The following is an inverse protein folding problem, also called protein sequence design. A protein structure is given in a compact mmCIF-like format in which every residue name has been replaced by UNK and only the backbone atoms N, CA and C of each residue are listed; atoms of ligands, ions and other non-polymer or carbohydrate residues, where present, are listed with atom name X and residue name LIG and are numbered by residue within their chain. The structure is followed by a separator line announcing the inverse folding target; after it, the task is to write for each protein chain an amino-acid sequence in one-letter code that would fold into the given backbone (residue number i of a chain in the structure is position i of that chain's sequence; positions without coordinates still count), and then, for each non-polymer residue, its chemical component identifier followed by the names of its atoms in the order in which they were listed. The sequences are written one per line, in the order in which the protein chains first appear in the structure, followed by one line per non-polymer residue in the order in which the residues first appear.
data_IF_637488599716
#
_entry.id   IF_637488599716
#
_cell.length_a   1.000
_cell.length_b   1.000
_cell.length_c   1.000
_cell.angle_alpha   90.00
_cell.angle_beta   90.00
_cell.angle_gamma   90.00
#
_symmetry.space_group_name_H-M   'P 1'
#
loop_
_entity.id
_entity.type
_entity.pdbx_description
1 polymer ?
#
# COMPACT_ATOMS: atom_id res chain seq x y z
N UNK A 1 17.82 22.92 10.67
CA UNK A 1 18.83 23.26 9.17
C UNK A 1 18.04 22.82 8.13
N UNK A 2 17.88 23.67 7.42
CA UNK A 2 16.91 23.35 5.83
C UNK A 2 17.01 21.80 5.88
N UNK A 3 16.46 21.30 5.07
CA UNK A 3 16.36 19.93 4.87
C UNK A 3 17.37 19.97 3.49
N UNK A 4 18.24 20.04 3.35
CA UNK A 4 19.92 20.14 2.33
C UNK A 4 19.90 18.58 1.70
N UNK A 5 19.72 17.66 2.55
CA UNK A 5 19.42 15.92 2.00
C UNK A 5 18.04 15.71 1.10
N UNK A 6 17.06 16.62 0.55
CA UNK A 6 16.53 16.37 -0.28
C UNK A 6 17.32 16.65 -1.28
N UNK A 7 18.13 17.61 -1.63
CA UNK A 7 18.61 18.69 -2.69
C UNK A 7 18.94 18.06 -3.78
N UNK A 8 19.57 16.85 -3.51
CA UNK A 8 20.58 15.78 -4.92
C UNK A 8 18.83 15.28 -5.53
N UNK A 9 17.72 15.52 -5.48
CA UNK A 9 16.70 15.08 -6.01
C UNK A 9 16.18 16.71 -6.98
N UNK A 10 16.70 17.50 -7.08
CA UNK A 10 16.41 18.87 -7.85
C UNK A 10 17.18 19.37 -8.71
N UNK A 11 18.86 18.98 -8.42
CA UNK A 11 20.02 18.84 -8.37
C UNK A 11 19.90 18.79 -10.47
N UNK A 12 21.09 19.31 -10.86
CA UNK A 12 21.22 19.38 -12.74
C UNK A 12 21.65 17.28 -12.71
N UNK A 13 22.24 17.22 -11.78
CA UNK A 13 22.91 15.45 -11.87
C UNK A 13 22.22 14.73 -11.45
N UNK A 14 20.45 15.09 -11.28
CA UNK A 14 19.81 14.09 -10.37
C UNK A 14 20.10 12.37 -10.18
N UNK A 15 20.39 12.02 -11.80
CA UNK A 15 20.20 10.34 -11.97
C UNK A 15 21.64 9.98 -11.30
N UNK A 16 22.52 10.76 -11.68
CA UNK A 16 23.67 10.21 -11.00
C UNK A 16 23.67 10.47 -8.92
N UNK A 17 23.35 11.40 -8.64
CA UNK A 17 23.32 11.48 -7.31
C UNK A 17 21.74 10.15 -6.74
N UNK A 18 20.87 9.95 -7.50
CA UNK A 18 19.93 8.67 -7.08
C UNK A 18 20.63 7.65 -6.88
N UNK A 19 21.55 7.08 -8.44
CA UNK A 19 22.49 6.17 -8.33
C UNK A 19 23.08 5.99 -7.30
N UNK A 20 24.11 6.66 -6.94
CA UNK A 20 24.69 6.37 -5.41
C UNK A 20 24.04 6.44 -4.43
N UNK A 21 22.60 7.09 -4.28
CA UNK A 21 22.39 6.79 -2.46
C UNK A 21 21.60 5.51 -2.87
N UNK A 22 21.32 5.04 -3.63
CA UNK A 22 20.95 3.48 -4.07
C UNK A 22 21.77 2.37 -3.76
N UNK A 23 23.21 2.64 -4.25
CA UNK A 23 24.29 1.77 -4.17
C UNK A 23 24.33 1.87 -2.65
N UNK A 24 24.16 2.97 -1.88
CA UNK A 24 24.89 3.01 -0.32
C UNK A 24 23.37 2.12 0.42
N UNK A 25 22.37 2.59 0.17
CA UNK A 25 21.09 2.13 0.75
C UNK A 25 21.07 0.19 0.50
N UNK A 26 21.64 -0.36 -0.74
CA UNK A 26 21.77 -1.21 -0.80
C UNK A 26 22.75 -2.24 0.28
N UNK A 27 23.90 -0.98 0.09
CA UNK A 27 25.47 -1.57 0.80
C UNK A 27 24.89 -1.70 2.18
N UNK A 28 24.15 -1.21 2.65
CA UNK A 28 23.64 -0.97 4.58
C UNK A 28 22.31 -2.16 4.28
N UNK A 29 21.69 -2.26 3.38
CA UNK A 29 20.62 -3.45 3.28
C UNK A 29 21.82 -5.03 3.58
N UNK A 30 22.65 -4.91 2.73
CA UNK A 30 23.90 -6.28 2.92
C UNK A 30 24.49 -6.16 4.07
N UNK A 31 24.40 -5.53 5.48
CA UNK A 31 25.47 -4.93 6.16
C UNK A 31 26.60 -4.40 6.29
N UNK A 32 26.98 -4.01 4.69
CA UNK A 32 28.08 -3.45 4.02
C UNK A 32 28.24 -1.51 4.80
N UNK A 33 28.84 -1.14 5.95
CA UNK A 33 29.01 -0.08 6.63
C UNK A 33 29.26 0.98 5.51
N UNK A 34 30.53 0.90 4.85
CA UNK A 34 30.77 1.87 4.00
C UNK A 34 31.42 1.24 2.94
N UNK A 35 31.49 2.44 1.82
CA UNK A 35 32.16 1.95 0.53
C UNK A 35 33.40 3.26 0.12
N UNK A 36 33.88 2.27 -0.81
CA UNK A 36 35.07 3.40 -1.51
C UNK A 36 34.23 3.72 -2.71
N UNK A 37 34.94 5.19 -3.58
CA UNK A 37 34.45 5.07 -4.66
C UNK A 37 34.57 3.63 -6.01
N UNK A 38 35.48 3.22 -5.93
CA UNK A 38 35.28 2.05 -6.28
C UNK A 38 34.29 1.00 -6.54
N UNK A 39 33.85 1.08 -4.87
CA UNK A 39 32.97 -0.29 -4.60
C UNK A 39 31.85 0.01 -5.42
N UNK A 40 31.50 1.44 -5.05
CA UNK A 40 30.32 2.10 -5.75
C UNK A 40 30.23 1.96 -7.77
N UNK A 41 31.26 2.25 -8.13
CA UNK A 41 31.64 2.20 -9.37
C UNK A 41 31.04 0.69 -9.91
N UNK A 42 31.90 -0.08 -9.46
CA UNK A 42 31.68 -1.86 -9.57
C UNK A 42 29.87 -1.85 -9.75
N UNK A 43 29.08 -1.48 -8.40
CA UNK A 43 27.77 -2.01 -8.42
C UNK A 43 27.15 -1.11 -9.32
N UNK A 44 27.75 -0.16 -9.91
CA UNK A 44 26.90 0.90 -10.84
C UNK A 44 26.79 0.10 -12.25
N UNK A 45 28.46 -0.61 -12.39
CA UNK A 45 28.51 -1.31 -13.55
C UNK A 45 28.01 -2.72 -13.76
N UNK A 46 27.19 -3.07 -12.63
CA UNK A 46 26.47 -4.62 -12.46
C UNK A 46 25.62 -3.76 -12.76
N UNK A 47 24.75 -3.14 -12.43
CA UNK A 47 23.28 -2.34 -13.44
C UNK A 47 23.70 -1.71 -14.68
N UNK A 48 24.59 -2.28 -15.39
CA UNK A 48 24.96 -1.58 -16.85
C UNK A 48 24.95 -0.54 -16.91
N UNK A 49 25.39 0.35 -15.78
CA UNK A 49 25.78 2.12 -15.94
C UNK A 49 27.03 2.49 -15.78
N UNK A 50 27.76 2.80 -17.04
CA UNK A 50 29.14 3.17 -16.82
C UNK A 50 29.10 4.51 -16.43
N UNK A 51 29.78 5.00 -15.18
CA UNK A 51 29.86 6.15 -14.21
C UNK A 51 31.71 6.69 -14.29
N UNK A 52 31.67 7.46 -14.99
CA UNK A 52 33.50 7.66 -14.68
C UNK A 52 33.84 7.98 -13.02
N UNK A 53 35.00 7.87 -12.77
CA UNK A 53 35.61 7.43 -11.11
C UNK A 53 35.22 9.09 -10.76
N UNK A 54 35.97 9.75 -11.22
CA UNK A 54 36.06 11.52 -11.24
C UNK A 54 34.89 12.11 -11.02
N UNK A 55 33.46 11.43 -11.53
CA UNK A 55 32.52 12.07 -11.95
C UNK A 55 31.65 11.28 -10.28
N UNK A 56 31.75 10.26 -9.92
CA UNK A 56 31.51 9.63 -8.72
C UNK A 56 32.03 10.63 -7.91
N UNK A 57 33.45 10.73 -7.23
CA UNK A 57 33.80 11.32 -6.46
C UNK A 57 33.73 13.05 -6.28
N UNK A 58 33.65 13.24 -7.16
CA UNK A 58 32.66 14.62 -7.42
C UNK A 58 31.36 14.86 -6.63
N UNK A 59 30.69 14.07 -6.93
CA UNK A 59 29.23 13.70 -6.39
C UNK A 59 29.23 13.14 -5.13
N UNK A 60 30.07 12.18 -4.43
CA UNK A 60 30.30 11.88 -3.75
C UNK A 60 30.07 13.41 -2.10
N UNK A 61 31.44 13.72 -2.86
CA UNK A 61 31.47 15.03 -1.91
C UNK A 61 30.58 16.16 -2.03
N UNK A 62 29.59 16.01 -3.17
CA UNK A 62 28.37 17.21 -2.85
C UNK A 62 27.52 16.29 -2.21
N UNK A 63 27.34 14.74 -2.29
CA UNK A 63 26.33 14.23 -1.45
C UNK A 63 27.12 14.13 0.30
N UNK A 64 28.00 14.36 0.64
CA UNK A 64 28.35 14.78 2.00
C UNK A 64 28.14 16.39 2.17
N UNK A 65 28.36 17.23 1.46
CA UNK A 65 28.05 18.61 1.77
C UNK A 65 26.48 18.89 1.96
N UNK A 66 25.92 17.84 1.51
CA UNK A 66 24.31 17.85 1.49
C UNK A 66 23.62 17.25 2.71
N UNK A 67 24.39 16.70 4.06
CA UNK A 67 24.58 15.97 4.58
C UNK A 67 24.00 14.12 4.45
N UNK A 68 24.00 13.45 3.18
CA UNK A 68 23.03 12.48 2.80
C UNK A 68 24.91 11.34 3.17
N UNK A 69 25.73 11.80 2.89
CA UNK A 69 27.26 11.01 3.39
C UNK A 69 27.56 11.55 4.49
N UNK A 70 28.72 10.98 4.78
CA UNK A 70 29.96 11.08 5.85
C UNK A 70 31.09 10.51 5.26
N UNK A 71 31.83 10.78 4.76
CA UNK A 71 33.92 10.68 4.56
C UNK A 71 34.68 10.59 5.85
N UNK A 72 35.00 9.07 5.79
CA UNK A 72 36.02 9.28 6.74
C UNK A 72 37.12 8.72 5.98
N UNK A 73 38.84 9.66 6.77
CA UNK A 73 39.70 9.00 6.14
C UNK A 73 40.35 7.42 5.65
N UNK A 74 40.77 6.89 4.96
CA UNK A 74 40.84 5.79 4.69
C UNK A 74 42.45 5.16 5.23
N UNK A 75 42.43 4.87 6.15
CA UNK A 75 44.32 4.95 6.77
C UNK A 75 44.78 3.36 6.38
N UNK A 76 43.95 2.52 6.12
CA UNK A 76 44.20 0.94 5.89
C UNK A 76 45.06 0.46 4.92
N UNK A 77 45.49 1.62 4.04
CA UNK A 77 46.20 1.33 2.86
C UNK A 77 47.60 2.21 2.52
N UNK A 78 48.34 2.36 3.42
CA UNK A 78 49.41 3.10 3.21
C UNK A 78 50.87 2.28 2.79
N UNK A 79 50.72 1.77 2.47
CA UNK A 79 52.18 1.50 1.38
C UNK A 79 53.54 2.38 1.32
N UNK A 80 53.05 3.70 0.53
CA UNK A 80 54.28 4.57 0.51
C UNK A 80 53.84 5.84 0.48
N UNK A 81 54.75 6.90 0.93
CA UNK A 81 54.33 8.26 1.48
C UNK A 81 53.83 9.10 0.36
N UNK A 82 53.78 8.89 -0.86
CA UNK A 82 52.51 9.24 -1.53
C UNK A 82 51.18 8.68 -1.66
N UNK A 83 51.47 7.34 -1.52
CA UNK A 83 49.52 7.07 -1.13
C UNK A 83 48.82 7.76 0.12
N UNK A 84 50.10 8.14 1.13
CA UNK A 84 49.33 8.89 2.20
C UNK A 84 48.99 10.09 2.09
N UNK A 85 49.76 11.31 0.79
CA UNK A 85 48.78 12.06 0.55
C UNK A 85 47.91 11.97 -0.28
N UNK A 86 47.43 11.10 -1.12
CA UNK A 86 46.41 10.71 -1.63
C UNK A 86 45.27 10.85 -0.86
N UNK A 87 43.97 11.83 -0.59
CA UNK A 87 43.23 11.70 0.25
C UNK A 87 41.84 10.90 -0.03
N UNK A 88 42.05 9.52 0.21
CA UNK A 88 41.29 8.50 -0.08
C UNK A 88 40.31 8.09 0.91
N UNK A 89 39.13 8.46 0.50
CA UNK A 89 37.90 8.74 1.72
C UNK A 89 36.87 6.77 1.70
N UNK A 90 36.32 6.50 2.63
CA UNK A 90 35.10 5.75 2.97
C UNK A 90 33.83 6.79 3.27
N UNK A 91 33.16 6.39 2.82
CA UNK A 91 32.00 6.76 2.52
C UNK A 91 30.93 6.34 3.26
N UNK A 92 29.71 6.15 4.24
CA UNK A 92 28.71 6.04 4.88
C UNK A 92 27.21 6.74 4.63
N UNK A 93 26.58 6.35 4.76
CA UNK A 93 25.12 7.41 4.40
C UNK A 93 24.99 7.54 5.77
N UNK A 94 24.54 8.06 6.12
CA UNK A 94 23.99 9.37 7.60
C UNK A 94 22.22 9.20 7.61
N UNK A 95 22.08 9.30 8.58
CA UNK A 95 21.10 8.96 9.51
C UNK A 95 20.03 10.04 8.49
N UNK A 96 19.92 11.17 8.04
CA UNK A 96 19.81 12.32 7.52
C UNK A 96 19.44 11.55 6.40
N UNK A 97 20.78 11.13 5.33
CA UNK A 97 20.59 10.34 3.83
C UNK A 97 19.42 8.73 3.78
N UNK A 98 19.30 8.03 5.06
CA UNK A 98 18.73 7.35 4.72
C UNK A 98 17.36 7.63 5.24
N UNK A 99 16.91 8.06 5.75
CA UNK A 99 15.73 9.01 6.52
C UNK A 99 15.19 9.52 4.86
N UNK A 100 15.85 9.92 3.99
CA UNK A 100 15.57 10.85 2.96
C UNK A 100 15.49 9.31 1.95
N UNK A 101 15.98 8.86 1.84
CA UNK A 101 15.86 7.52 0.88
C UNK A 101 14.17 6.77 1.44
N UNK A 102 14.11 6.50 2.82
CA UNK A 102 12.98 5.94 3.29
C UNK A 102 11.79 6.85 3.33
N UNK A 103 11.84 7.84 2.84
CA UNK A 103 10.60 8.80 2.57
C UNK A 103 10.58 8.43 0.80
N UNK A 104 11.80 8.45 -0.10
CA UNK A 104 11.40 8.41 -1.30
C UNK A 104 10.64 6.76 -1.43
N UNK A 105 11.49 5.74 -0.59
CA UNK A 105 10.80 4.22 -0.58
C UNK A 105 9.20 4.56 -0.48
N UNK A 106 8.65 5.07 0.61
CA UNK A 106 7.82 5.53 1.06
C UNK A 106 6.91 5.99 0.06
N UNK A 107 7.26 7.19 -0.19
CA UNK A 107 6.58 7.71 -1.90
C UNK A 107 6.46 6.82 -2.88
N UNK A 108 7.48 6.07 -3.12
CA UNK A 108 7.34 5.11 -4.68
C UNK A 108 6.19 3.95 -4.07
N UNK A 109 6.31 3.37 -3.43
CA UNK A 109 5.01 2.34 -2.87
C UNK A 109 4.05 3.09 -3.28
N UNK A 110 3.73 3.95 -2.54
CA UNK A 110 2.35 4.71 -2.16
C UNK A 110 2.06 5.06 -3.94
N UNK A 111 2.74 5.41 -4.87
CA UNK A 111 2.74 5.53 -5.85
C UNK A 111 2.20 3.73 -7.05
N UNK A 112 3.11 3.44 -6.86
CA UNK A 112 3.17 2.26 -7.44
C UNK A 112 2.37 0.82 -6.86
N UNK A 113 1.75 1.18 -5.30
CA UNK A 113 0.50 0.11 -4.93
C UNK A 113 -0.56 0.42 -5.38
N UNK A 114 -0.99 -0.06 -6.78
CA UNK A 114 -2.09 -1.00 -7.08
C UNK A 114 -2.47 -1.98 -6.01
N UNK A 115 -2.50 -1.75 -4.86
CA UNK A 115 -3.09 -3.35 -4.60
C UNK A 115 -2.60 -5.12 -4.40
N UNK A 116 -1.19 -5.14 -4.29
CA UNK A 116 -1.61 -6.61 -4.09
C UNK A 116 -0.89 -7.02 -2.96
N UNK A 117 -2.12 -8.29 -2.35
CA UNK A 117 -2.58 -8.79 -1.47
C UNK A 117 -1.27 -9.44 -0.01
N UNK A 118 -1.57 -9.09 0.71
CA UNK A 118 0.05 -9.78 1.88
C UNK A 118 -1.81 -10.81 2.88
N UNK A 119 -2.29 -12.11 2.05
CA UNK A 119 -3.04 -12.21 2.72
C UNK A 119 -2.49 -13.42 3.36
N UNK A 120 -1.44 -13.81 3.29
CA UNK A 120 -0.20 -14.34 4.15
C UNK A 120 0.01 -13.23 5.61
N UNK A 121 -0.56 -12.23 5.66
CA UNK A 121 -0.89 -11.32 7.16
C UNK A 121 -1.46 -11.26 7.94
N UNK A 122 -2.71 -11.88 7.40
CA UNK A 122 -4.04 -12.33 8.43
C UNK A 122 -3.55 -13.46 9.17
N UNK A 123 -3.29 -14.83 7.96
CA UNK A 123 -2.56 -16.12 8.38
C UNK A 123 -1.39 -16.10 9.36
N UNK A 124 -0.39 -14.66 9.62
CA UNK A 124 0.98 -14.91 9.95
C UNK A 124 0.00 -14.37 11.30
N UNK A 125 -0.91 -13.11 11.11
CA UNK A 125 -1.26 -12.84 12.71
C UNK A 125 -1.48 -13.81 13.39
N UNK A 126 -2.75 -14.24 12.80
CA UNK A 126 -3.25 -15.69 13.81
C UNK A 126 -2.66 -16.92 14.27
N UNK A 127 -1.50 -17.19 13.25
CA UNK A 127 -0.37 -18.08 13.91
C UNK A 127 0.61 -18.05 15.08
N UNK A 128 1.16 -16.11 14.91
CA UNK A 128 1.64 -15.66 16.02
C UNK A 128 0.29 -15.31 17.55
N UNK A 129 -0.35 -15.16 17.18
CA UNK A 129 -1.04 -15.01 18.08
C UNK A 129 -1.75 -16.63 18.89
N UNK A 130 -1.97 -17.56 17.59
CA UNK A 130 -1.64 -18.97 18.83
C UNK A 130 -0.56 -19.35 18.97
N UNK A 131 0.28 -18.94 19.02
CA UNK A 131 1.95 -19.15 19.61
C UNK A 131 1.86 -18.94 20.79
N UNK A 132 1.23 -17.03 20.92
CA UNK A 132 1.45 -16.52 21.82
C UNK A 132 0.97 -16.97 23.13
N UNK A 133 -0.69 -17.67 22.60
CA UNK A 133 -1.88 -18.70 23.33
C UNK A 133 -0.81 -19.73 23.88
N UNK A 134 -0.35 -20.72 23.23
CA UNK A 134 0.20 -21.67 23.76
C UNK A 134 1.80 -21.37 24.81
N UNK A 135 2.32 -20.18 24.78
CA UNK A 135 3.37 -19.85 25.26
C UNK A 135 2.59 -19.52 26.71
N UNK A 136 1.71 -18.82 26.75
CA UNK A 136 0.33 -18.69 27.66
C UNK A 136 0.32 -19.75 28.59
N UNK A 137 -0.30 -20.55 28.17
CA UNK A 137 -0.92 -22.16 28.53
C UNK A 137 0.22 -22.56 29.20
N UNK A 138 1.38 -22.84 28.40
CA UNK A 138 2.78 -23.64 28.99
C UNK A 138 3.51 -22.70 30.53
N UNK A 139 3.10 -21.95 30.24
CA UNK A 139 4.16 -20.87 31.30
C UNK A 139 3.31 -21.21 32.88
N UNK A 140 2.47 -21.57 32.96
CA UNK A 140 1.66 -22.05 34.40
C UNK A 140 2.89 -22.88 35.19
N UNK A 141 3.87 -23.00 34.36
CA UNK A 141 5.36 -24.05 34.99
C UNK A 141 6.56 -23.51 34.84
N UNK A 142 7.35 -22.49 34.36
CA UNK A 142 8.55 -21.82 33.71
C UNK A 142 8.69 -20.45 33.75
N UNK A 143 8.71 -19.67 34.47
CA UNK A 143 8.32 -18.09 33.89
C UNK A 143 9.71 -17.13 33.29
N UNK A 144 10.61 -17.52 33.37
CA UNK A 144 11.73 -16.82 32.70
C UNK A 144 11.97 -16.94 31.28
N UNK A 145 11.86 -17.84 30.76
CA UNK A 145 12.59 -18.39 29.49
C UNK A 145 11.73 -18.48 28.22
N UNK A 146 10.20 -17.84 28.73
CA UNK A 146 9.43 -18.01 27.77
C UNK A 146 8.30 -16.49 27.25
N UNK A 147 9.17 -14.97 28.60
CA UNK A 147 9.24 -13.69 28.41
C UNK A 147 10.18 -13.58 27.21
N UNK A 148 11.09 -13.71 26.96
CA UNK A 148 11.78 -13.37 25.54
C UNK A 148 11.35 -13.66 24.25
N UNK A 149 10.38 -14.81 23.95
CA UNK A 149 9.89 -15.72 22.69
C UNK A 149 8.58 -14.63 22.68
N UNK A 150 7.74 -14.60 23.54
CA UNK A 150 6.78 -13.78 23.97
C UNK A 150 6.79 -12.33 23.74
N UNK A 151 7.55 -11.62 23.79
CA UNK A 151 8.09 -10.53 23.85
C UNK A 151 8.48 -10.32 22.19
N UNK A 152 9.12 -11.17 21.08
CA UNK A 152 9.50 -10.84 20.11
C UNK A 152 7.83 -11.62 19.01
N UNK A 153 6.92 -12.41 19.78
CA UNK A 153 5.70 -12.41 19.23
C UNK A 153 5.02 -11.53 19.19
N UNK A 154 4.82 -10.68 20.22
CA UNK A 154 3.78 -9.59 20.47
C UNK A 154 4.73 -8.50 19.61
N UNK A 155 5.83 -7.89 19.39
CA UNK A 155 6.49 -7.02 18.33
C UNK A 155 6.13 -7.53 17.22
N UNK A 156 6.18 -9.15 16.37
CA UNK A 156 5.95 -9.36 15.35
C UNK A 156 4.78 -9.34 14.62
N UNK A 157 3.97 -9.43 15.88
CA UNK A 157 2.47 -9.25 15.90
C UNK A 157 1.82 -7.31 15.53
N UNK A 158 2.46 -7.03 15.99
CA UNK A 158 2.17 -5.46 16.00
C UNK A 158 2.58 -4.58 14.64
N UNK A 159 4.34 -5.55 14.59
CA UNK A 159 4.36 -5.10 12.90
C UNK A 159 3.50 -5.62 11.67
N UNK A 160 3.39 -6.58 11.71
CA UNK A 160 2.43 -7.62 10.36
C UNK A 160 1.15 -6.87 10.83
N UNK A 161 0.61 -6.41 11.86
CA UNK A 161 -0.76 -5.92 12.33
C UNK A 161 -1.07 -4.39 11.66
N UNK A 162 0.55 -3.38 12.00
CA UNK A 162 1.07 -2.44 11.29
C UNK A 162 0.71 -2.31 9.81
N UNK A 163 1.32 -3.16 9.31
CA UNK A 163 1.86 -3.45 7.64
C UNK A 163 0.34 -3.61 7.29
N UNK A 164 -0.50 -4.42 7.75
CA UNK A 164 -1.69 -4.84 7.28
C UNK A 164 -2.54 -3.47 7.23
N UNK A 165 -2.85 -2.58 8.18
CA UNK A 165 -3.65 -1.90 8.50
C UNK A 165 -3.30 -0.94 7.47
N UNK A 166 -2.01 0.01 7.27
CA UNK A 166 -1.36 0.82 6.67
C UNK A 166 -2.03 0.62 4.96
N UNK A 167 -1.52 -0.90 4.59
CA UNK A 167 -2.24 -1.26 3.54
C UNK A 167 -3.86 -1.42 3.09
N UNK A 168 -4.58 -1.77 4.03
CA UNK A 168 -5.83 -1.31 3.92
C UNK A 168 -6.36 -0.40 3.96
N UNK A 169 -5.76 0.92 4.37
CA UNK A 169 -6.41 2.42 4.48
C UNK A 169 -5.56 3.09 3.27
N UNK A 170 -4.57 2.24 2.55
CA UNK A 170 -3.86 2.88 1.43
C UNK A 170 -4.81 2.49 0.07
N UNK A 171 -5.39 1.00 0.09
CA UNK A 171 -6.16 0.50 -0.73
C UNK A 171 -7.55 1.45 -1.15
N UNK A 172 -8.04 1.47 0.41
CA UNK A 172 -9.28 2.35 0.44
C UNK A 172 -9.40 3.70 -0.11
N UNK A 173 -8.49 4.58 -0.61
CA UNK A 173 -7.96 5.79 -0.87
C UNK A 173 -7.87 5.67 -2.04
N UNK A 174 -7.08 4.31 -2.74
CA UNK A 174 -6.63 4.04 -4.04
C UNK A 174 -7.64 3.15 -4.70
N UNK A 175 -8.93 2.84 -4.12
CA UNK A 175 -10.07 2.29 -4.96
C UNK A 175 -11.13 3.38 -5.22
N UNK A 176 -11.12 4.65 -4.72
CA UNK A 176 -12.29 5.94 -5.23
C UNK A 176 -11.70 6.70 -6.21
N UNK A 177 -9.80 6.12 -6.39
CA UNK A 177 -9.40 7.30 -7.27
C UNK A 177 -9.07 6.46 -9.02
N UNK A 178 -8.92 5.07 -8.53
CA UNK A 178 -8.72 4.26 -9.56
C UNK A 178 -9.87 4.12 -10.82
N UNK A 179 -11.32 4.16 -9.89
CA UNK A 179 -12.41 4.48 -10.82
C UNK A 179 -12.66 5.02 -11.90
N UNK A 180 -12.30 6.42 -10.96
CA UNK A 180 -12.70 7.79 -11.77
C UNK A 180 -11.22 8.17 -13.05
N UNK A 181 -10.15 7.57 -12.71
CA UNK A 181 -9.32 8.04 -13.53
C UNK A 181 -9.17 7.18 -15.01
N UNK A 182 -9.55 5.97 -15.11
CA UNK A 182 -9.42 4.79 -15.93
C UNK A 182 -10.28 4.71 -16.66
N UNK A 183 -11.73 5.39 -16.90
CA UNK A 183 -12.72 5.45 -17.59
C UNK A 183 -12.37 5.50 -18.91
N UNK A 184 -10.91 6.34 -19.25
CA UNK A 184 -10.29 6.70 -20.52
C UNK A 184 -9.84 5.89 -21.58
N UNK A 185 -9.00 4.70 -21.26
CA UNK A 185 -8.92 3.42 -21.98
C UNK A 185 -9.70 2.63 -21.51
N UNK A 186 -9.60 1.76 -22.45
CA UNK A 186 -11.07 0.55 -22.16
C UNK A 186 -10.40 -0.61 -22.34
N UNK A 187 -8.95 -1.24 -22.66
CA UNK A 187 -7.98 -2.55 -22.21
C UNK A 187 -7.64 -2.13 -21.05
N UNK A 188 -7.01 -1.10 -20.61
CA UNK A 188 -6.72 -0.91 -19.00
C UNK A 188 -7.97 -0.65 -18.45
N UNK A 189 -8.47 -0.24 -18.16
CA UNK A 189 -10.08 -0.60 -17.63
C UNK A 189 -10.46 -1.98 -17.79
N UNK A 190 -10.54 -3.04 -18.82
CA UNK A 190 -10.58 -4.14 -18.02
C UNK A 190 -9.58 -5.17 -17.58
N UNK A 191 -8.56 -5.14 -17.77
CA UNK A 191 -6.94 -5.64 -17.27
C UNK A 191 -7.42 -4.92 -15.30
N UNK A 192 -7.47 -4.00 -15.30
CA UNK A 192 -7.74 -3.28 -13.87
C UNK A 192 -8.76 -4.11 -13.43
N UNK A 193 -10.11 -4.12 -13.65
CA UNK A 193 -11.11 -4.54 -13.50
C UNK A 193 -11.03 -5.90 -13.04
N UNK A 194 -10.23 -7.08 -13.74
CA UNK A 194 -10.00 -8.44 -13.45
C UNK A 194 -9.19 -8.42 -11.97
N UNK A 195 -8.27 -7.63 -12.27
CA UNK A 195 -6.94 -7.75 -11.54
C UNK A 195 -8.31 -7.24 -10.19
N UNK A 196 -8.61 -6.39 -9.83
CA UNK A 196 -9.38 -5.50 -8.89
C UNK A 196 -10.20 -6.61 -8.04
N UNK A 197 -11.17 -7.08 -8.97
CA UNK A 197 -12.53 -8.48 -8.83
C UNK A 197 -11.63 -9.65 -8.43
N UNK A 198 -10.80 -9.99 -8.75
CA UNK A 198 -9.74 -11.22 -8.04
C UNK A 198 -9.12 -10.94 -6.65
N UNK A 199 -8.77 -9.70 -6.74
CA UNK A 199 -7.97 -9.12 -5.57
C UNK A 199 -9.02 -9.40 -4.50
N UNK A 200 -10.16 -8.47 -4.41
CA UNK A 200 -11.16 -8.50 -4.13
C UNK A 200 -12.11 -9.53 -3.33
N UNK A 201 -12.04 -10.71 -3.93
CA UNK A 201 -12.67 -11.67 -3.85
C UNK A 201 -11.59 -12.63 -2.68
N UNK A 202 -10.36 -13.02 -3.00
CA UNK A 202 -9.58 -13.41 -2.25
C UNK A 202 -9.14 -12.36 -1.18
N UNK A 203 -9.21 -11.10 -0.76
CA UNK A 203 -9.30 -10.70 -0.25
C UNK A 203 -10.43 -10.69 1.06
N UNK A 204 -11.58 -10.60 0.56
CA UNK A 204 -12.49 -10.35 1.64
C UNK A 204 -12.94 -12.13 2.31
N UNK A 205 -12.39 -12.66 1.33
CA UNK A 205 -12.23 -13.95 1.60
C UNK A 205 -11.44 -14.53 2.91
N UNK A 206 -10.34 -14.38 2.65
CA UNK A 206 -9.71 -14.42 3.79
C UNK A 206 -9.86 -13.95 5.05
N UNK A 207 -9.99 -12.22 4.81
CA UNK A 207 -10.81 -11.87 5.95
C UNK A 207 -11.86 -12.19 6.55
N UNK A 208 -12.67 -12.21 6.04
CA UNK A 208 -13.81 -12.90 6.51
C UNK A 208 -13.34 -14.08 7.50
N UNK A 209 -12.84 -15.21 7.07
CA UNK A 209 -12.39 -16.51 7.63
C UNK A 209 -11.35 -16.37 9.04
N UNK A 210 -10.74 -15.79 8.60
CA UNK A 210 -9.70 -15.17 9.50
C UNK A 210 -10.22 -13.74 10.58
N UNK A 211 -10.40 -13.44 10.46
CA UNK A 211 -11.35 -12.48 11.39
C UNK A 211 -12.04 -12.92 12.39
N UNK A 212 -12.91 -13.78 12.31
CA UNK A 212 -13.42 -14.43 13.13
C UNK A 212 -12.48 -15.44 14.08
N UNK A 213 -11.56 -16.25 13.48
CA UNK A 213 -10.26 -16.52 14.05
C UNK A 213 -9.21 -15.74 15.21
N UNK A 214 -9.04 -14.71 14.22
CA UNK A 214 -8.24 -13.76 14.96
C UNK A 214 -8.89 -12.74 16.28
N UNK A 215 -10.16 -12.76 16.06
CA UNK A 215 -10.96 -12.09 17.38
C UNK A 215 -11.33 -13.16 18.12
N UNK A 216 -11.32 -14.74 18.20
CA UNK A 216 -11.24 -15.06 19.42
C UNK A 216 -10.17 -15.10 20.24
N UNK A 217 -9.11 -15.70 19.16
CA UNK A 217 -7.59 -15.84 20.03
C UNK A 217 -7.55 -14.65 20.41
N UNK A 218 -7.90 -12.72 19.97
CA UNK A 218 -7.75 -12.20 20.94
C UNK A 218 -8.60 -12.07 22.60
N UNK A 219 -9.77 -12.56 21.92
CA UNK A 219 -10.61 -12.42 23.32
C UNK A 219 -9.80 -13.52 24.34
N UNK A 220 -9.51 -14.30 23.80
CA UNK A 220 -8.69 -15.56 24.49
C UNK A 220 -7.76 -15.24 25.24
N UNK A 221 -6.83 -14.47 24.73
CA UNK A 221 -5.88 -14.32 25.26
C UNK A 221 -5.61 -13.15 26.28
N UNK A 222 -6.90 -12.16 25.92
CA UNK A 222 -7.07 -11.02 26.72
C UNK A 222 -7.70 -11.20 28.31
N UNK A 223 -8.66 -12.55 27.77
CA UNK A 223 -8.90 -13.17 29.28
C UNK A 223 -7.87 -13.94 30.28
N UNK A 224 -6.76 -14.54 29.33
CA UNK A 224 -5.93 -15.26 30.23
C UNK A 224 -5.35 -14.78 31.26
N UNK A 225 -5.35 -15.18 32.22
CA UNK A 225 -4.32 -14.68 34.16
C UNK A 225 -2.73 -14.25 33.83
N UNK A 226 -2.27 -15.15 32.59
CA UNK A 226 -0.71 -15.00 32.23
C UNK A 226 -0.45 -13.52 31.33
N UNK A 227 -1.75 -13.13 31.08
CA UNK A 227 -1.14 -12.01 29.66
C UNK A 227 -1.12 -10.90 30.66
N UNK A 228 -1.61 -9.71 31.56
CA UNK A 228 -1.29 -8.86 32.12
C UNK A 228 0.01 -8.57 32.74
N UNK A 229 0.65 -9.99 33.62
CA UNK A 229 2.20 -10.53 33.91
C UNK A 229 3.37 -10.24 32.96
N UNK A 230 2.97 -10.62 31.62
CA UNK A 230 3.58 -11.07 30.46
C UNK A 230 3.54 -9.52 30.37
N UNK A 231 2.72 -8.69 29.76
CA UNK A 231 2.85 -7.38 29.14
C UNK A 231 3.99 -6.83 30.36
N UNK A 232 3.20 -6.62 31.31
CA UNK A 232 4.25 -5.96 32.61
C UNK A 232 6.02 -6.30 32.35
N UNK A 233 5.88 -7.51 31.96
CA UNK A 233 7.53 -7.94 32.11
C UNK A 233 7.82 -7.34 30.93
N UNK A 234 7.19 -7.59 29.80
CA UNK A 234 7.92 -6.73 28.57
C UNK A 234 8.37 -5.69 28.55
N UNK A 235 7.23 -4.46 29.12
CA UNK A 235 7.53 -3.36 29.37
C UNK A 235 8.43 -3.23 30.37
N UNK A 236 9.13 -3.92 31.41
CA UNK A 236 10.31 -3.55 32.50
C UNK A 236 11.52 -3.86 31.11
N UNK A 237 11.17 -5.18 30.75
CA UNK A 237 12.55 -5.51 29.78
C UNK A 237 12.81 -3.73 28.43
N UNK A 238 11.90 -3.54 27.99
CA UNK A 238 11.92 -2.15 27.43
C UNK A 238 12.22 -1.17 28.23
N UNK A 239 11.92 -1.04 29.18
CA UNK A 239 12.42 0.11 29.64
C UNK A 239 13.89 -0.24 30.08
N UNK A 240 14.29 -0.82 30.36
CA UNK A 240 15.19 -1.41 30.85
C UNK A 240 16.58 -1.37 29.68
N UNK A 241 16.31 -1.00 28.08
CA UNK A 241 17.29 -1.30 26.99
C UNK A 241 16.79 0.68 26.80
N UNK A 242 15.96 1.24 27.14
CA UNK A 242 15.90 2.86 27.04
C UNK A 242 17.65 3.11 27.63
N UNK A 243 18.17 3.21 26.43
CA UNK A 243 19.72 3.55 26.84
C UNK A 243 19.69 5.17 27.21
N UNK A 244 20.55 5.93 27.82
CA UNK A 244 20.43 7.27 28.80
C UNK A 244 20.46 8.20 27.66
N UNK A 245 19.35 8.89 27.15
CA UNK A 245 19.51 10.09 25.66
C UNK A 245 20.65 10.61 25.67
N UNK A 246 21.54 10.68 24.79
CA UNK A 246 22.46 11.46 25.02
C UNK A 246 21.96 13.21 24.72
N UNK A 247 21.77 14.04 25.56
CA UNK A 247 20.60 15.02 25.79
C UNK A 247 22.12 16.17 24.97
N UNK A 248 20.93 17.11 24.20
CA UNK A 248 21.35 18.18 23.33
C UNK A 248 22.26 18.76 24.85
N UNK A 249 23.80 19.06 24.47
CA UNK A 249 24.62 19.91 25.51
C UNK A 249 23.96 20.69 27.13
N UNK A 250 22.78 20.57 27.23
CA UNK A 250 22.53 21.89 28.51
C UNK A 250 21.47 21.04 28.95
N UNK A 251 21.29 19.75 29.32
CA UNK A 251 20.40 19.47 30.28
C UNK A 251 21.12 18.33 31.31
N UNK A 252 21.09 18.56 32.70
CA UNK A 252 21.40 17.44 33.54
C UNK A 252 20.56 16.24 32.87
N UNK A 253 21.51 14.79 32.37
CA UNK A 253 20.57 13.67 31.96
C UNK A 253 19.55 13.75 33.61
N UNK A 254 18.78 13.82 33.99
CA UNK A 254 17.83 13.27 35.06
C UNK A 254 17.36 12.15 33.94
N UNK A 255 17.92 10.97 34.39
CA UNK A 255 17.55 9.48 34.09
C UNK A 255 16.40 9.19 34.73
N UNK A 256 15.53 8.88 33.23
CA UNK A 256 13.77 8.92 33.75
C UNK A 256 13.43 7.74 34.25
N UNK A 257 12.68 8.07 35.84
CA UNK A 257 12.33 6.93 36.81
C UNK A 257 11.98 5.73 36.28
N UNK A 258 12.52 4.68 36.37
CA UNK A 258 12.80 3.61 36.00
C UNK A 258 11.20 3.38 36.22
N UNK A 259 10.66 3.32 37.32
CA UNK A 259 9.10 3.07 37.06
C UNK A 259 8.44 4.10 36.46
N UNK A 260 8.39 4.96 36.14
CA UNK A 260 8.03 5.64 34.70
C UNK A 260 8.26 5.33 33.71
N UNK A 261 9.02 4.99 33.40
CA UNK A 261 9.73 4.50 31.55
C UNK A 261 8.85 2.90 31.67
N UNK A 262 9.07 2.70 32.48
CA UNK A 262 8.42 0.97 32.66
C UNK A 262 6.19 1.13 32.33
N UNK A 263 6.03 2.33 33.54
CA UNK A 263 4.60 2.56 32.92
C UNK A 263 4.17 3.55 31.41
N UNK A 264 5.16 4.09 31.18
CA UNK A 264 4.89 4.61 30.01
C UNK A 264 4.94 3.22 28.89
N UNK A 265 6.08 2.59 28.50
CA UNK A 265 6.23 1.04 28.27
C UNK A 265 4.61 0.29 28.14
N UNK A 266 4.43 -0.06 29.91
CA UNK A 266 2.95 -0.74 29.54
C UNK A 266 1.97 0.32 28.82
N UNK A 267 1.44 1.25 29.46
CA UNK A 267 0.53 2.16 28.30
C UNK A 267 0.96 1.70 27.02
N UNK A 268 1.84 2.01 26.35
CA UNK A 268 2.19 1.42 24.92
C UNK A 268 2.00 0.26 24.37
N UNK A 269 1.82 -0.65 25.30
CA UNK A 269 1.75 -1.57 24.82
C UNK A 269 0.21 -2.58 24.89
N UNK A 270 -0.25 -1.54 25.72
CA UNK A 270 -2.02 -1.84 26.07
C UNK A 270 -2.41 -1.26 24.85
N UNK A 271 -2.35 -0.07 24.84
CA UNK A 271 -2.45 0.60 23.33
C UNK A 271 -2.50 0.09 22.63
N UNK A 272 -1.22 -0.57 21.78
CA UNK A 272 -1.19 -1.37 20.54
C UNK A 272 -2.49 -2.86 20.67
N UNK A 273 -2.33 -3.42 21.65
CA UNK A 273 -3.56 -4.15 22.13
C UNK A 273 -4.49 -3.98 21.90
N UNK A 274 -4.74 -2.88 22.44
CA UNK A 274 -6.37 -2.22 22.17
C UNK A 274 -6.90 -2.16 21.09
N UNK A 275 -5.71 -1.52 20.01
CA UNK A 275 -5.67 -0.55 19.00
C UNK A 275 -5.96 -2.37 17.59
N UNK A 276 -5.38 -3.02 18.17
CA UNK A 276 -5.65 -5.10 17.62
C UNK A 276 -6.89 -4.98 17.40
N UNK A 277 -7.27 -4.70 18.56
CA UNK A 277 -8.70 -5.49 19.18
C UNK A 277 -9.89 -4.69 18.83
N UNK A 278 -9.66 -3.40 18.65
CA UNK A 278 -10.55 -2.00 18.27
C UNK A 278 -11.20 -2.86 16.62
N UNK A 279 -9.83 -3.25 15.88
CA UNK A 279 -9.54 -3.31 14.36
C UNK A 279 -10.22 -4.78 14.17
N UNK A 280 -10.14 -5.65 15.00
CA UNK A 280 -11.25 -7.29 14.42
C UNK A 280 -12.64 -7.00 15.43
N UNK A 281 -12.45 -6.75 16.73
CA UNK A 281 -13.80 -6.63 17.18
C UNK A 281 -14.94 -5.97 16.91
N UNK A 282 -14.53 -4.30 17.06
CA UNK A 282 -15.19 -3.00 17.28
C UNK A 282 -15.66 -3.08 18.97
N UNK A 283 -16.96 -1.96 18.55
CA UNK A 283 -17.43 -1.79 19.49
C UNK A 283 -19.13 -2.15 19.74
N UNK A 284 -19.80 -1.90 20.67
CA UNK A 284 -21.45 -2.15 20.28
C UNK A 284 -21.57 -0.73 19.44
N UNK A 285 -20.99 0.51 19.75
CA UNK A 285 -21.28 1.78 18.78
C UNK A 285 -20.61 1.99 17.97
N UNK A 286 -19.33 0.82 17.29
CA UNK A 286 -18.57 1.53 15.69
C UNK A 286 -18.18 0.02 15.68
N UNK A 287 -18.50 -0.24 14.27
CA UNK A 287 -18.27 -1.08 14.16
C UNK A 287 -16.70 -1.73 13.67
N UNK A 288 -16.45 -2.69 13.60
CA UNK A 288 -14.61 -3.13 13.90
C UNK A 288 -13.94 -2.50 12.39
N UNK A 289 -13.04 -2.02 12.37
CA UNK A 289 -12.31 -1.85 10.98
C UNK A 289 -12.20 -3.21 9.78
N UNK A 290 -12.42 -4.20 10.10
CA UNK A 290 -12.22 -5.62 10.01
C UNK A 290 -13.74 -5.26 9.03
N UNK A 291 -14.64 -5.22 9.44
CA UNK A 291 -16.07 -4.85 9.00
C UNK A 291 -16.70 -3.96 7.57
N UNK A 292 -15.57 -2.72 8.57
CA UNK A 292 -16.16 -1.63 7.87
C UNK A 292 -15.43 -1.83 6.04
N UNK A 293 -13.98 -2.42 6.18
CA UNK A 293 -13.11 -2.84 4.96
C UNK A 293 -13.87 -3.52 4.50
N UNK A 294 -14.58 -4.63 4.67
CA UNK A 294 -15.31 -5.32 4.08
C UNK A 294 -16.38 -5.33 3.61
N UNK A 295 -17.32 -4.51 4.05
CA UNK A 295 -18.40 -3.21 3.82
C UNK A 295 -18.12 -2.72 2.60
N UNK A 296 -17.13 -1.54 2.29
CA UNK A 296 -16.72 -0.77 1.30
C UNK A 296 -15.88 -1.57 0.23
N UNK A 297 -15.38 -2.86 0.67
CA UNK A 297 -15.07 -3.33 -0.34
C UNK A 297 -16.47 -4.04 -1.55
N UNK A 298 -17.37 -4.59 -0.63
CA UNK A 298 -18.38 -5.26 -1.24
C UNK A 298 -19.25 -3.80 -1.73
N UNK A 299 -19.13 -2.93 -1.80
CA UNK A 299 -19.94 -0.96 -2.39
C UNK A 299 -18.83 -0.82 -3.54
N UNK A 300 -17.22 -1.12 -3.66
CA UNK A 300 -16.48 -1.01 -4.94
C UNK A 300 -16.47 -2.08 -5.69
N UNK A 301 -17.21 -3.54 -5.28
CA UNK A 301 -17.80 -4.53 -6.29
C UNK A 301 -18.84 -3.88 -7.23
N UNK A 302 -19.64 -3.11 -6.80
CA UNK A 302 -21.10 -2.65 -7.29
C UNK A 302 -20.74 -1.07 -7.69
N UNK A 303 -20.39 -0.33 -7.32
CA UNK A 303 -19.46 0.76 -8.15
C UNK A 303 -18.80 0.64 -9.27
N UNK A 304 -17.59 -0.63 -9.17
CA UNK A 304 -17.46 -1.51 -10.56
C UNK A 304 -18.37 -1.67 -11.91
N UNK A 305 -19.33 -2.45 -11.23
CA UNK A 305 -20.49 -3.20 -11.60
C UNK A 305 -21.06 -1.81 -12.51
N UNK A 306 -21.46 -0.83 -12.03
CA UNK A 306 -22.29 0.50 -12.06
C UNK A 306 -20.95 1.39 -12.99
N UNK A 307 -19.95 1.11 -13.18
CA UNK A 307 -19.09 1.60 -13.82
C UNK A 307 -18.91 0.97 -15.73
N UNK A 308 -18.80 -0.19 -15.36
CA UNK A 308 -18.92 -1.45 -16.74
C UNK A 308 -20.37 -1.11 -17.48
N UNK A 309 -21.28 -0.73 -16.84
CA UNK A 309 -23.06 -0.85 -17.32
C UNK A 309 -22.79 0.84 -17.75
N UNK A 310 -22.26 1.77 -17.17
CA UNK A 310 -21.98 3.05 -18.02
C UNK A 310 -21.17 3.09 -18.97
N UNK A 311 -20.03 2.39 -19.02
CA UNK A 311 -19.39 2.09 -20.17
C UNK A 311 -19.91 1.62 -21.19
N UNK A 312 -20.83 0.64 -21.31
CA UNK A 312 -21.13 -0.18 -21.86
C UNK A 312 -22.60 0.83 -22.36
N UNK A 313 -23.24 1.12 -21.83
CA UNK A 313 -23.96 2.57 -22.07
C UNK A 313 -23.73 3.82 -23.12
N UNK A 314 -22.28 3.93 -22.75
CA UNK A 314 -21.63 4.50 -23.57
C UNK A 314 -21.54 4.18 -25.26
N UNK A 315 -20.94 2.51 -25.01
CA UNK A 315 -20.56 2.29 -26.29
C UNK A 315 -22.14 1.78 -26.72
N UNK A 316 -22.97 1.27 -26.39
CA UNK A 316 -24.45 0.96 -26.83
C UNK A 316 -25.05 2.16 -27.52
N UNK A 317 -24.96 3.46 -27.05
CA UNK A 317 -25.11 4.26 -27.61
C UNK A 317 -26.66 4.82 -27.43
N UNK A 318 -26.90 5.46 -26.70
CA UNK A 318 -28.05 5.99 -26.47
C UNK A 318 -27.94 7.43 -28.17
N UNK A 319 -28.53 6.75 -28.93
CA UNK A 319 -28.80 7.89 -30.12
C UNK A 319 -28.11 9.57 -29.64
N UNK A 320 -26.95 9.69 -30.00
CA UNK A 320 -26.35 11.25 -29.91
C UNK A 320 -27.34 12.08 -30.72
N UNK A 321 -28.26 12.61 -30.10
CA UNK A 321 -29.20 13.24 -30.99
C UNK A 321 -28.40 14.22 -31.83
N UNK A 322 -27.72 14.65 -31.55
CA UNK A 322 -26.71 16.32 -31.87
C UNK A 322 -26.06 15.37 -33.24
N UNK A 323 -25.73 13.84 -33.04
CA UNK A 323 -24.63 13.23 -33.83
C UNK A 323 -25.78 12.94 -35.47
N UNK A 324 -26.74 12.17 -34.73
CA UNK A 324 -28.14 12.25 -35.35
C UNK A 324 -29.03 12.91 -36.45
N UNK A 325 -28.82 14.33 -35.43
CA UNK A 325 -29.53 15.54 -36.08
C UNK A 325 -28.42 15.96 -37.05
N UNK A 326 -27.17 15.77 -37.26
CA UNK A 326 -26.29 16.43 -37.68
C UNK A 326 -26.24 15.53 -38.70
N UNK A 327 -26.28 13.89 -38.78
CA UNK A 327 -26.13 13.38 -40.01
C UNK A 327 -27.65 14.16 -40.94
N UNK A 328 -28.68 13.58 -40.37
CA UNK A 328 -29.74 13.67 -41.42
C UNK A 328 -29.89 15.05 -41.64
N UNK A 329 -29.46 16.61 -41.15
CA UNK A 329 -28.98 17.43 -41.93
C UNK A 329 -28.29 16.94 -43.05
N UNK A 330 -27.27 16.42 -42.84
CA UNK A 330 -26.33 16.02 -44.05
C UNK A 330 -27.01 15.20 -45.00
N UNK A 331 -28.20 14.31 -44.87
CA UNK A 331 -29.05 13.98 -46.05
C UNK A 331 -29.50 14.91 -46.08
N UNK A 332 -30.25 15.60 -45.54
CA UNK A 332 -31.36 17.13 -46.35
C UNK A 332 -30.66 18.09 -47.21
N UNK A 333 -29.24 17.99 -46.97
CA UNK A 333 -28.44 19.13 -48.10
C UNK A 333 -27.63 18.26 -49.02
N UNK A 334 -28.36 16.80 -49.37
CA UNK A 334 -28.62 15.97 -50.84
C UNK A 334 -29.23 15.69 -51.53
N UNK A 335 -30.43 16.14 -50.47
CA UNK A 335 -31.74 16.06 -51.50
C UNK A 335 -31.95 17.05 -52.86
N UNK A 336 -31.99 16.73 -53.55
CA UNK A 336 -32.50 17.65 -54.97
C UNK A 336 -33.46 18.33 -55.29
N UNK A 337 -34.62 18.08 -54.18
CA UNK A 337 -35.73 18.12 -54.91
C UNK A 337 -36.70 18.43 -53.14
N UNK A 338 -37.84 19.26 -53.07
CA UNK A 338 -38.50 19.57 -51.56
C UNK A 338 -39.54 18.10 -51.51
N UNK A 339 -39.70 17.38 -52.76
CA UNK A 339 -40.28 15.79 -52.70
C UNK A 339 -39.05 14.93 -51.94
N UNK A 340 -38.14 15.34 -52.30
CA UNK A 340 -37.26 14.45 -51.08
C UNK A 340 -37.05 14.32 -50.19
N UNK A 341 -36.81 15.90 -49.78
CA UNK A 341 -36.74 16.13 -48.30
C UNK A 341 -38.15 15.56 -47.47
N UNK A 342 -39.05 16.03 -47.94
CA UNK A 342 -40.31 15.64 -47.75
C UNK A 342 -41.01 13.99 -47.21
N UNK A 343 -39.97 12.93 -48.31
CA UNK A 343 -39.60 11.76 -47.68
C UNK A 343 -39.13 11.55 -46.65
N UNK A 344 -37.33 11.67 -46.96
CA UNK A 344 -36.82 12.10 -45.51
C UNK A 344 -37.03 12.85 -44.15
N UNK A 345 -37.91 13.61 -43.84
CA UNK A 345 -38.34 13.82 -43.04
C UNK A 345 -39.75 13.19 -42.66
N UNK A 346 -40.48 12.46 -43.05
CA UNK A 346 -41.68 11.01 -42.68
C UNK A 346 -40.70 10.25 -42.62
N UNK A 347 -39.49 9.36 -42.71
CA UNK A 347 -38.54 8.64 -42.65
C UNK A 347 -38.47 8.77 -41.41
N UNK A 348 -37.29 10.19 -40.88
CA UNK A 348 -36.21 10.19 -39.79
C UNK A 348 -37.76 10.53 -38.52
N UNK A 349 -38.55 11.46 -38.71
CA UNK A 349 -39.93 11.27 -38.01
C UNK A 349 -40.95 10.99 -37.37
N UNK A 350 -40.78 9.83 -38.51
CA UNK A 350 -42.36 8.68 -38.23
C UNK A 350 -43.66 9.61 -37.60
N UNK A 351 -44.12 9.90 -38.45
CA UNK A 351 -45.34 9.92 -37.63
C UNK A 351 -46.07 8.73 -38.26
N UNK A 352 -46.12 7.54 -37.99
CA UNK A 352 -47.18 6.45 -38.09
C UNK A 352 -47.07 6.40 -36.55
N UNK A 353 -48.68 5.86 -36.56
CA UNK A 353 -49.12 5.62 -34.90
C UNK A 353 -48.62 4.77 -34.32
N UNK A 354 -47.69 4.28 -33.28
CA UNK A 354 -47.30 3.68 -32.84
C UNK A 354 -48.14 2.83 -32.22
N UNK A 355 -48.17 1.27 -32.91
CA UNK A 355 -49.61 0.48 -32.59
C UNK A 355 -48.63 -0.36 -31.49
N UNK A 356 -48.89 -0.09 -30.55
CA UNK A 356 -49.07 -0.83 -29.35
C UNK A 356 -49.56 -1.99 -29.37
N UNK A 357 -48.62 -3.41 -29.28
CA UNK A 357 -48.94 -5.01 -29.21
C UNK A 357 -49.10 -4.60 -27.87
N UNK A 358 -50.04 -5.00 -27.62
CA UNK A 358 -50.78 -5.98 -26.15
C UNK A 358 -50.91 -6.99 -26.30
N UNK A 359 -50.32 -8.16 -25.68
CA UNK A 359 -50.81 -9.24 -25.38
C UNK A 359 -52.09 -9.23 -24.73
N UNK A 360 -53.04 -9.89 -25.18
CA UNK A 360 -54.07 -10.45 -24.07
C UNK A 360 -54.01 -11.43 -23.14
N UNK A 361 -54.83 -11.34 -22.29
CA UNK A 361 -55.09 -12.84 -21.21
C UNK A 361 -54.62 -14.46 -21.95
N UNK A 362 -55.86 -14.41 -22.92
CA UNK A 362 -55.66 -15.74 -24.25
C UNK A 362 -54.17 -16.01 -24.71
N UNK A 363 -53.94 -14.80 -25.31
CA UNK A 363 -52.65 -15.08 -25.97
C UNK A 363 -51.09 -15.62 -24.50
N UNK A 364 -51.41 -15.05 -23.44
CA UNK A 364 -50.57 -15.25 -22.00
C UNK A 364 -51.12 -17.05 -21.43
N UNK A 365 -52.29 -16.94 -21.88
CA UNK A 365 -52.36 -18.62 -21.27
C UNK A 365 -52.03 -19.43 -22.74
N UNK A 366 -52.38 -19.11 -23.71
CA UNK A 366 -51.57 -20.02 -25.21
C UNK A 366 -50.05 -20.57 -25.00
N UNK A 367 -49.43 -19.52 -24.23
CA UNK A 367 -48.11 -19.38 -23.94
C UNK A 367 -47.59 -20.33 -22.95
N UNK A 368 -48.06 -19.90 -22.08
CA UNK A 368 -48.44 -20.99 -20.01
C UNK A 368 -48.68 -22.61 -21.05
N UNK A 369 -49.78 -22.60 -21.28
CA UNK A 369 -49.96 -24.21 -21.90
C UNK A 369 -48.92 -24.58 -22.99
N UNK A 370 -48.13 -24.01 -23.99
CA UNK A 370 -47.06 -24.79 -25.02
C UNK A 370 -45.66 -23.52 -24.80
N UNK A 371 -45.53 -23.81 -23.75
CA UNK A 371 -44.04 -22.72 -23.41
C UNK A 371 -43.03 -23.36 -24.21
N UNK A 372 -42.82 -21.92 -25.10
CA UNK A 372 -41.58 -22.21 -26.57
C UNK A 372 -40.50 -21.96 -25.84
N UNK A 373 -39.19 -23.16 -26.24
CA UNK A 373 -38.14 -22.91 -25.80
C UNK A 373 -37.30 -22.00 -25.97
N UNK A 374 -36.43 -21.21 -25.26
CA UNK A 374 -35.79 -20.42 -25.72
C UNK A 374 -35.05 -20.28 -26.99
N UNK A 375 -34.43 -21.99 -27.17
CA UNK A 375 -33.55 -21.86 -28.51
C UNK A 375 -34.33 -22.63 -29.60
N UNK A 376 -34.85 -21.22 -30.71
CA UNK A 376 -34.83 -21.63 -32.12
C UNK A 376 -34.88 -20.10 -32.94
N UNK A 377 -34.20 -19.72 -33.74
CA UNK A 377 -34.06 -18.51 -34.04
C UNK A 377 -34.71 -17.78 -34.84
#
# INVERSE_FOLDING_TARGET
MPDTSFNYLTADKTDLYRILMQAFSEAKEHFQVHLRPEDVQERAARNGQHIELDAIQTALGQLVEWGNLQAEPDTSRVTTVEDFYRARYLYQITREGEAAQAALATYRRMLEHQGALQSVALADIASQLRALRTLLDASDTAIAQDSAKSHLLLRDITRVFTDLADNARDFMAGLGRGLDLRRAERAAFIDYKDRLLDYLRQFIGDLVTRSAEISQLILDIQQHAGFRPLLEQIAERDAADLAPAPDLEHADPAALDPALARATRLDEWQARWSGLEAWFIGSIDKPSQAELLRSRARRAISDLVDAVVQLNERRLGRSDRSADYRTLAAWFMHCESDTEAHRLWRAAFGLTPARHLGIDNDSLQARNEQPVPPSRP
#
